data_IF_465803969874
#
_entry.id   IF_465803969874
#
_cell.length_a   1.000
_cell.length_b   1.000
_cell.length_c   1.000
_cell.angle_alpha   90.00
_cell.angle_beta   90.00
_cell.angle_gamma   90.00
#
_symmetry.space_group_name_H-M   'P 1'
#
loop_
_entity.id
_entity.type
_entity.pdbx_description
1 polymer ?
#
# COMPACT_ATOMS: atom_id res chain seq x y z
N UNK A 1 -39.65 -43.42 76.01
CA UNK A 1 -39.53 -43.70 74.55
C UNK A 1 -40.48 -42.55 73.87
N UNK A 2 -38.98 -41.83 73.08
CA UNK A 2 -38.97 -40.58 72.07
C UNK A 2 -39.48 -41.25 70.65
N UNK A 3 -40.22 -40.38 70.07
CA UNK A 3 -40.44 -40.50 68.54
C UNK A 3 -40.49 -38.90 68.55
N UNK A 4 -39.00 -38.70 67.57
CA UNK A 4 -38.61 -37.32 66.78
C UNK A 4 -39.57 -37.52 65.57
N UNK A 5 -40.08 -36.74 65.11
CA UNK A 5 -40.64 -36.71 63.87
C UNK A 5 -39.35 -35.40 63.45
N UNK A 6 -38.69 -36.05 62.44
CA UNK A 6 -37.62 -35.16 61.59
C UNK A 6 -38.58 -34.42 60.50
N UNK A 7 -38.78 -33.45 60.20
CA UNK A 7 -39.35 -32.66 58.93
C UNK A 7 -38.39 -32.40 58.23
N UNK A 8 -38.38 -32.62 57.02
CA UNK A 8 -37.62 -32.19 55.87
C UNK A 8 -38.01 -31.25 54.85
N UNK A 9 -37.58 -29.62 55.01
CA UNK A 9 -37.65 -28.96 54.51
C UNK A 9 -36.82 -28.76 52.99
N UNK A 10 -37.75 -28.88 52.28
CA UNK A 10 -37.36 -28.84 50.44
C UNK A 10 -37.31 -27.41 50.51
N UNK A 11 -35.95 -27.20 50.32
CA UNK A 11 -35.43 -25.68 49.66
C UNK A 11 -36.00 -25.83 48.17
N UNK A 12 -36.55 -25.25 47.11
CA UNK A 12 -36.99 -25.20 46.04
C UNK A 12 -35.99 -23.71 45.92
N UNK A 13 -34.78 -23.87 45.14
CA UNK A 13 -33.95 -22.88 44.28
C UNK A 13 -34.11 -22.60 43.19
N UNK A 14 -34.78 -21.40 43.00
CA UNK A 14 -35.00 -20.93 41.75
C UNK A 14 -34.12 -20.01 41.30
N UNK A 15 -33.29 -20.58 40.20
CA UNK A 15 -31.94 -19.92 39.60
C UNK A 15 -32.54 -19.23 38.78
N UNK A 16 -32.56 -17.68 39.18
CA UNK A 16 -32.84 -16.60 37.46
C UNK A 16 -31.71 -16.23 37.19
N UNK A 17 -31.49 -17.05 35.51
CA UNK A 17 -30.73 -16.84 34.73
C UNK A 17 -30.72 -15.50 34.17
N UNK A 18 -30.29 -14.40 34.82
CA UNK A 18 -30.41 -12.97 34.33
C UNK A 18 -29.19 -13.44 32.81
N UNK A 19 -30.00 -13.63 31.86
CA UNK A 19 -29.26 -13.31 30.41
C UNK A 19 -28.85 -11.67 29.87
N UNK A 20 -27.75 -11.24 30.71
CA UNK A 20 -27.00 -10.09 30.03
C UNK A 20 -26.77 -10.28 28.62
N UNK A 21 -27.61 -10.01 28.03
CA UNK A 21 -26.80 -9.56 26.21
C UNK A 21 -25.98 -8.62 26.48
N UNK A 22 -24.50 -9.05 26.34
CA UNK A 22 -23.39 -8.00 25.96
C UNK A 22 -23.80 -7.33 24.35
N UNK A 23 -24.30 -6.04 25.02
CA UNK A 23 -24.62 -5.27 23.51
C UNK A 23 -22.61 -4.75 23.14
N UNK A 24 -22.03 -5.92 22.93
CA UNK A 24 -21.19 -5.25 22.22
C UNK A 24 -21.10 -3.92 21.85
N UNK A 25 -20.87 -2.99 21.84
CA UNK A 25 -20.80 -1.72 21.84
C UNK A 25 -19.10 -1.44 21.07
N UNK A 26 -19.57 -1.82 19.25
CA UNK A 26 -18.45 -1.70 18.67
C UNK A 26 -17.21 -0.51 19.52
N UNK A 27 -16.26 -0.51 19.48
CA UNK A 27 -15.30 0.35 20.08
C UNK A 27 -15.27 1.16 19.11
N UNK A 28 -16.01 2.74 18.72
CA UNK A 28 -15.97 3.40 17.33
C UNK A 28 -14.77 4.10 17.72
N UNK A 29 -14.08 4.50 16.40
CA UNK A 29 -12.84 4.63 16.30
C UNK A 29 -12.83 6.09 15.49
N UNK A 30 -12.28 6.99 15.84
CA UNK A 30 -11.68 8.48 14.96
C UNK A 30 -10.59 8.72 14.36
N UNK A 31 -10.50 9.53 13.57
CA UNK A 31 -9.28 9.68 12.40
C UNK A 31 -8.17 10.93 13.36
N UNK A 32 -8.49 11.42 14.90
CA UNK A 32 -7.57 12.09 15.49
C UNK A 32 -8.43 12.77 16.65
N UNK A 33 -7.22 12.66 17.59
CA UNK A 33 -8.04 13.18 19.19
C UNK A 33 -9.26 14.52 19.01
N UNK A 34 -10.10 14.43 19.59
CA UNK A 34 -11.07 15.84 19.93
C UNK A 34 -11.98 15.96 18.38
N UNK A 35 -12.19 15.28 16.88
CA UNK A 35 -12.39 15.11 16.26
C UNK A 35 -14.02 14.90 16.43
N UNK A 36 -14.73 14.94 15.62
CA UNK A 36 -16.32 14.59 15.52
C UNK A 36 -16.48 13.38 15.03
N UNK A 37 -15.40 13.00 13.61
CA UNK A 37 -15.72 11.72 13.08
C UNK A 37 -15.96 10.75 14.05
N UNK A 38 -16.90 9.75 14.01
CA UNK A 38 -17.10 8.88 14.48
C UNK A 38 -17.49 7.24 13.40
N UNK A 39 -16.56 6.28 13.22
CA UNK A 39 -15.95 5.79 12.31
C UNK A 39 -16.69 4.44 13.30
N UNK A 40 -17.12 3.62 12.64
CA UNK A 40 -17.93 2.44 12.80
C UNK A 40 -17.33 1.10 11.42
N UNK A 41 -16.86 0.25 12.56
CA UNK A 41 -16.09 -1.03 11.62
C UNK A 41 -16.76 -1.74 10.93
N UNK A 42 -17.35 -1.93 9.51
CA UNK A 42 -17.56 -2.77 8.44
C UNK A 42 -16.80 -3.89 8.62
N UNK A 43 -15.35 -3.62 7.82
CA UNK A 43 -14.42 -5.22 7.87
C UNK A 43 -13.30 -4.14 8.22
N UNK A 44 -12.63 -5.37 8.83
CA UNK A 44 -10.84 -4.97 9.36
C UNK A 44 -10.16 -6.42 8.91
N UNK A 45 -9.39 -6.28 8.12
CA UNK A 45 -8.40 -7.46 8.11
C UNK A 45 -7.17 -7.88 8.75
N UNK A 46 -6.67 -8.46 9.09
CA UNK A 46 -5.00 -8.56 9.15
C UNK A 46 -4.33 -7.94 8.49
N UNK A 47 -3.41 -7.45 9.32
CA UNK A 47 -2.14 -6.89 8.18
C UNK A 47 -0.70 -6.72 8.92
N UNK A 48 0.38 -7.20 8.85
CA UNK A 48 1.56 -7.05 9.12
C UNK A 48 1.58 -5.58 9.83
N UNK A 49 2.29 -5.51 10.75
CA UNK A 49 2.88 -4.43 11.69
C UNK A 49 3.37 -3.35 10.50
N UNK A 50 2.67 -1.83 11.13
CA UNK A 50 3.15 -0.31 10.03
C UNK A 50 4.83 -0.67 10.08
N UNK A 51 5.12 -0.28 8.89
CA UNK A 51 6.66 0.04 9.05
C UNK A 51 7.36 1.24 8.78
N UNK A 52 8.09 1.70 8.36
CA UNK A 52 8.42 3.21 8.10
C UNK A 52 9.21 3.13 7.05
N UNK A 53 8.96 3.55 5.65
CA UNK A 53 10.06 3.57 4.81
C UNK A 53 11.32 5.24 4.76
N UNK A 54 10.98 5.60 6.05
CA UNK A 54 12.06 6.70 6.56
C UNK A 54 11.82 8.17 5.27
N UNK A 55 13.38 8.41 4.44
CA UNK A 55 13.76 9.19 3.73
C UNK A 55 13.64 8.80 2.61
N UNK A 56 12.48 7.92 2.04
CA UNK A 56 13.25 7.25 0.73
C UNK A 56 11.73 7.26 -0.10
N UNK A 57 11.80 7.00 -1.65
CA UNK A 57 10.75 7.17 -2.54
C UNK A 57 10.56 5.41 -2.48
N UNK A 58 10.43 4.57 -1.67
CA UNK A 58 9.96 3.11 -1.80
C UNK A 58 8.63 2.53 -0.99
N UNK A 59 7.83 3.60 -1.42
CA UNK A 59 6.51 3.31 -0.64
C UNK A 59 5.88 2.16 -1.38
N UNK A 60 6.03 2.13 -2.71
CA UNK A 60 5.25 1.02 -3.46
C UNK A 60 6.16 -0.31 -2.92
N UNK A 61 7.21 -0.85 -2.06
CA UNK A 61 7.78 -1.82 -2.28
C UNK A 61 7.23 -2.37 -0.33
N UNK A 62 7.18 -1.64 0.27
CA UNK A 62 6.30 -1.47 1.69
C UNK A 62 4.58 -1.49 1.37
N UNK A 63 4.34 -1.02 0.74
CA UNK A 63 2.65 -0.71 0.61
C UNK A 63 2.40 -2.48 -0.18
N UNK A 64 3.29 -2.87 -1.43
CA UNK A 64 3.04 -3.96 -1.50
C UNK A 64 3.54 -5.62 -0.90
N UNK A 65 4.57 -5.14 -0.29
CA UNK A 65 5.04 -6.35 1.05
C UNK A 65 4.19 -6.40 1.93
N UNK A 66 3.13 -4.98 2.22
CA UNK A 66 2.34 -5.26 3.39
C UNK A 66 1.35 -6.51 2.78
N UNK A 67 0.76 -6.07 1.41
CA UNK A 67 -0.26 -6.47 0.62
C UNK A 67 0.20 -8.06 0.26
N UNK A 68 1.16 -8.46 -0.19
CA UNK A 68 1.69 -9.78 0.28
C UNK A 68 2.01 -10.77 1.24
N UNK A 69 2.38 -9.99 2.50
CA UNK A 69 2.55 -10.64 3.94
C UNK A 69 0.78 -10.57 3.98
N UNK A 70 -0.44 -9.82 4.07
CA UNK A 70 -1.89 -10.13 4.31
C UNK A 70 -1.94 -11.31 3.40
N UNK A 71 -1.78 -11.31 2.25
CA UNK A 71 -2.38 -12.84 1.55
C UNK A 71 -1.58 -13.64 2.00
N UNK A 72 -0.36 -14.05 2.68
CA UNK A 72 -0.06 -15.15 3.55
C UNK A 72 -0.60 -15.51 4.98
N UNK A 73 -0.91 -14.24 5.83
CA UNK A 73 -2.10 -14.22 7.30
C UNK A 73 -3.07 -14.31 6.32
N UNK A 74 -3.60 -14.41 5.44
CA UNK A 74 -5.02 -15.38 4.69
C UNK A 74 -5.04 -16.70 4.39
N UNK A 75 -3.87 -16.99 4.10
CA UNK A 75 -3.67 -18.35 3.67
C UNK A 75 -2.72 -19.40 5.05
N UNK A 76 -2.99 -18.50 6.07
CA UNK A 76 -2.75 -19.42 7.02
C UNK A 76 -1.57 -19.39 8.05
N UNK A 77 -0.82 -18.23 7.31
CA UNK A 77 0.50 -18.31 7.85
C UNK A 77 0.71 -17.99 9.48
N UNK A 78 0.43 -18.17 10.47
CA UNK A 78 0.22 -17.82 11.69
C UNK A 78 1.57 -17.02 12.12
N UNK A 79 2.99 -17.40 11.87
CA UNK A 79 3.99 -16.78 12.25
C UNK A 79 4.54 -16.25 11.19
N UNK A 80 4.34 -14.97 10.45
CA UNK A 80 4.36 -13.85 9.55
C UNK A 80 5.89 -13.31 10.31
N UNK A 81 6.50 -14.11 9.10
CA UNK A 81 7.94 -13.50 8.38
C UNK A 81 8.17 -12.36 7.82
N UNK A 82 8.33 -11.23 7.91
CA UNK A 82 8.04 -10.18 6.95
C UNK A 82 9.01 -10.30 6.34
N UNK A 83 8.80 -9.85 4.50
CA UNK A 83 9.68 -9.53 3.89
C UNK A 83 9.84 -9.02 3.09
N UNK A 84 11.95 -8.84 3.05
CA UNK A 84 12.55 -7.74 2.30
C UNK A 84 12.09 -6.46 1.29
N UNK A 85 12.05 -5.44 1.97
CA UNK A 85 11.05 -4.49 1.26
C UNK A 85 12.53 -4.06 0.23
N UNK A 86 13.75 -4.09 0.91
CA UNK A 86 15.17 -3.41 0.47
C UNK A 86 15.86 -4.79 -0.40
N UNK A 87 15.34 -6.14 -0.56
CA UNK A 87 15.64 -6.79 -1.40
C UNK A 87 14.83 -6.36 -2.49
N UNK A 88 13.73 -6.34 -2.79
CA UNK A 88 12.65 -5.83 -4.22
C UNK A 88 13.55 -4.51 -4.51
N UNK A 89 13.90 -3.59 -3.31
CA UNK A 89 14.29 -2.16 -4.27
C UNK A 89 15.25 -2.45 -4.80
N UNK A 90 16.55 -2.80 -4.63
CA UNK A 90 17.90 -2.92 -4.65
C UNK A 90 17.61 -3.90 -5.99
N UNK A 91 17.00 -5.12 -6.23
CA UNK A 91 16.44 -5.97 -7.32
C UNK A 91 16.00 -5.13 -8.89
N UNK A 92 15.26 -3.93 -8.29
CA UNK A 92 14.38 -2.93 -8.92
C UNK A 92 15.43 -2.07 -9.74
N UNK A 93 16.41 -1.49 -8.73
CA UNK A 93 17.40 -0.48 -9.27
C UNK A 93 18.50 -1.41 -10.32
N UNK A 94 18.64 -2.65 -10.15
CA UNK A 94 19.44 -3.27 -11.35
C UNK A 94 18.95 -3.08 -12.48
N UNK A 95 17.40 -3.70 -12.42
CA UNK A 95 16.88 -3.29 -13.45
C UNK A 95 16.49 -2.23 -13.86
N UNK A 96 16.32 -1.15 -13.71
CA UNK A 96 16.17 0.25 -13.96
C UNK A 96 17.26 1.13 -14.81
N UNK A 97 18.56 0.34 -13.88
CA UNK A 97 20.01 0.94 -14.67
C UNK A 97 19.52 -0.02 -15.79
N UNK A 98 20.04 -1.09 -16.21
CA UNK A 98 19.82 -1.71 -17.26
C UNK A 98 18.92 -1.16 -18.20
N UNK A 99 17.80 -0.71 -18.02
CA UNK A 99 16.67 -0.53 -18.88
C UNK A 99 17.41 1.25 -19.04
N UNK A 100 17.12 1.94 -18.40
CA UNK A 100 17.62 3.50 -18.33
C UNK A 100 18.94 3.46 -19.52
N UNK A 101 19.99 2.88 -19.44
CA UNK A 101 20.92 2.77 -20.21
C UNK A 101 20.22 2.18 -22.02
N UNK A 102 19.33 0.99 -21.74
CA UNK A 102 19.33 0.24 -23.08
C UNK A 102 18.46 1.43 -24.13
N UNK A 103 17.80 2.44 -23.40
CA UNK A 103 16.44 3.48 -24.08
C UNK A 103 17.31 4.61 -23.72
N UNK A 104 18.17 5.05 -23.82
CA UNK A 104 19.26 6.27 -23.85
C UNK A 104 18.99 6.96 -23.38
N UNK A 105 18.38 6.83 -21.95
CA UNK A 105 18.13 7.91 -20.99
C UNK A 105 16.56 8.36 -20.79
N UNK A 106 15.52 7.56 -21.75
CA UNK A 106 14.26 8.00 -22.20
C UNK A 106 13.43 7.32 -21.12
N UNK A 107 13.52 6.71 -20.46
CA UNK A 107 12.66 6.33 -18.99
C UNK A 107 13.03 6.72 -17.99
N UNK A 108 12.15 6.95 -16.99
CA UNK A 108 12.33 7.40 -15.30
C UNK A 108 13.14 6.30 -15.04
N UNK A 109 14.49 7.22 -14.27
CA UNK A 109 14.90 6.88 -13.52
C UNK A 109 15.08 7.74 -12.22
N UNK A 110 14.32 7.42 -11.15
CA UNK A 110 13.96 7.72 -10.13
C UNK A 110 13.78 6.36 -9.13
N UNK A 111 13.81 7.12 -7.44
CA UNK A 111 13.33 5.87 -6.69
C UNK A 111 12.09 4.74 -6.18
N UNK A 112 11.05 5.72 -7.47
CA UNK A 112 9.47 5.30 -7.06
C UNK A 112 9.55 4.13 -8.04
N UNK A 113 8.39 3.34 -8.16
CA UNK A 113 7.54 2.11 -8.81
C UNK A 113 6.58 1.62 -8.50
N UNK A 114 6.36 0.50 -9.28
CA UNK A 114 4.66 0.26 -9.05
C UNK A 114 4.63 -1.26 -8.56
N UNK A 115 3.70 -1.56 -8.49
CA UNK A 115 3.17 -3.23 -7.57
C UNK A 115 3.22 -3.97 -8.64
N UNK A 116 3.46 -3.90 -9.82
CA UNK A 116 4.00 -4.97 -10.72
C UNK A 116 4.83 -5.20 -10.74
N UNK A 117 5.90 -4.73 -10.05
CA UNK A 117 7.60 -4.84 -9.78
C UNK A 117 7.92 -5.60 -9.16
N UNK A 118 6.80 -5.87 -7.73
CA UNK A 118 7.22 -7.10 -6.81
C UNK A 118 7.13 -8.50 -7.42
N UNK A 119 6.03 -8.89 -8.10
CA UNK A 119 5.94 -10.01 -8.83
C UNK A 119 6.83 -10.45 -9.77
N UNK A 120 7.11 -9.00 -10.80
CA UNK A 120 8.43 -8.99 -11.18
C UNK A 120 9.78 -9.72 -10.44
N UNK A 121 9.80 -9.36 -9.55
CA UNK A 121 11.45 -9.13 -8.91
C UNK A 121 11.17 -10.74 -8.01
N UNK A 122 10.08 -11.28 -7.75
CA UNK A 122 9.96 -12.31 -6.76
C UNK A 122 10.05 -13.42 -8.36
N UNK A 123 9.64 -13.54 -9.43
CA UNK A 123 9.25 -14.38 -10.26
C UNK A 123 11.02 -14.30 -10.89
N UNK A 124 11.82 -13.36 -10.76
CA UNK A 124 13.31 -13.53 -11.61
C UNK A 124 14.41 -13.58 -10.68
N UNK A 125 13.79 -12.91 -9.47
CA UNK A 125 15.35 -13.41 -7.94
C UNK A 125 14.56 -13.86 -7.17
N UNK A 126 13.66 -14.16 -6.90
CA UNK A 126 12.76 -14.11 -5.32
C UNK A 126 12.76 -13.54 -4.41
N UNK A 127 12.14 -13.71 -3.44
CA UNK A 127 12.98 -12.85 -2.34
C UNK A 127 13.43 -13.76 -0.93
N UNK A 128 13.58 -12.36 0.02
CA UNK A 128 14.11 -12.70 1.03
C UNK A 128 13.64 -12.46 2.30
N UNK A 129 13.66 -13.27 3.61
CA UNK A 129 12.90 -12.41 4.96
C UNK A 129 13.67 -10.98 5.31
N UNK A 130 12.74 -9.91 5.86
CA UNK A 130 13.42 -8.97 6.51
C UNK A 130 14.76 -9.06 7.36
N UNK A 131 14.52 -10.01 8.38
CA UNK A 131 15.46 -10.32 9.37
C UNK A 131 16.86 -10.31 8.26
N UNK A 132 16.74 -10.87 7.24
CA UNK A 132 18.39 -11.56 6.51
C UNK A 132 19.18 -10.51 5.55
N UNK A 133 17.54 -9.64 5.29
CA UNK A 133 18.43 -8.38 4.63
C UNK A 133 17.36 -7.06 4.63
N UNK A 134 17.72 -6.74 5.52
CA UNK A 134 17.08 -4.91 6.01
C UNK A 134 17.26 -4.07 5.04
N UNK A 135 18.60 -3.79 4.20
CA UNK A 135 18.98 -2.54 3.38
C UNK A 135 19.30 -1.69 4.44
N UNK A 136 19.65 -1.94 5.83
CA UNK A 136 19.98 -1.03 6.77
C UNK A 136 21.49 -1.03 6.67
N UNK A 137 22.55 -0.09 6.46
CA UNK A 137 23.87 0.08 6.50
C UNK A 137 24.13 0.99 7.66
N UNK A 138 24.89 0.74 8.34
CA UNK A 138 25.36 1.45 9.95
C UNK A 138 24.19 2.58 10.18
N UNK A 139 22.95 2.37 9.95
CA UNK A 139 21.75 3.18 9.87
C UNK A 139 20.50 2.18 10.59
N UNK A 140 19.77 2.72 11.40
CA UNK A 140 18.25 2.34 12.14
C UNK A 140 16.96 2.81 11.19
N UNK A 141 16.97 4.03 10.20
CA UNK A 141 16.33 4.61 9.36
C UNK A 141 17.26 4.45 8.38
N UNK A 142 16.01 4.66 7.28
CA UNK A 142 16.11 4.42 5.72
C UNK A 142 16.35 5.92 5.67
N UNK A 143 17.03 6.80 4.87
CA UNK A 143 17.52 7.42 4.37
C UNK A 143 18.09 7.08 2.67
N UNK A 144 17.80 7.57 1.24
CA UNK A 144 18.13 7.37 0.40
C UNK A 144 18.67 8.71 -0.67
N UNK A 145 18.86 9.76 0.30
CA UNK A 145 18.91 10.98 -0.64
C UNK A 145 20.66 10.83 -1.24
N UNK A 146 21.70 10.78 -0.42
CA UNK A 146 22.63 10.32 -0.78
C UNK A 146 23.12 9.64 -1.68
N UNK A 147 22.36 8.24 -1.60
CA UNK A 147 22.78 6.96 -2.31
C UNK A 147 21.73 7.38 -3.57
N UNK A 148 21.19 7.44 -3.57
CA UNK A 148 20.37 7.97 -4.50
C UNK A 148 20.96 9.06 -5.89
N UNK A 149 21.71 9.73 -5.24
CA UNK A 149 22.03 10.99 -5.73
C UNK A 149 23.48 10.25 -6.46
N UNK A 150 24.36 9.77 -5.96
CA UNK A 150 25.33 8.66 -6.37
C UNK A 150 24.98 7.84 -7.15
N UNK A 151 24.13 6.85 -6.90
CA UNK A 151 23.69 6.39 -8.38
C UNK A 151 22.97 6.67 -9.47
N UNK A 152 22.24 7.69 -9.20
CA UNK A 152 21.87 8.16 -10.27
C UNK A 152 23.07 9.16 -11.29
N UNK A 153 24.18 9.74 -10.50
CA UNK A 153 24.91 10.06 -11.35
C UNK A 153 26.37 9.25 -12.11
N UNK A 154 26.35 7.85 -11.27
CA UNK A 154 26.94 6.96 -11.95
C UNK A 154 26.58 6.77 -13.58
N UNK A 155 25.01 6.44 -13.03
CA UNK A 155 23.82 6.04 -14.50
C UNK A 155 23.79 7.28 -15.61
N UNK A 156 23.75 7.81 -15.37
CA UNK A 156 23.99 9.46 -15.94
C UNK A 156 25.30 9.54 -16.57
N UNK A 157 26.17 9.75 -15.83
CA UNK A 157 28.18 9.24 -16.43
C UNK A 157 27.63 8.18 -17.57
N UNK A 158 27.63 7.08 -17.18
CA UNK A 158 27.56 5.71 -18.13
C UNK A 158 26.62 6.29 -19.33
N UNK A 159 25.45 6.64 -19.38
CA UNK A 159 24.74 7.05 -20.60
C UNK A 159 25.66 8.24 -21.36
N UNK A 160 26.01 9.15 -21.10
CA UNK A 160 26.67 10.42 -21.31
C UNK A 160 27.83 9.72 -22.43
N UNK A 161 28.71 8.40 -21.42
CA UNK A 161 29.51 8.32 -22.30
C UNK A 161 29.12 6.77 -23.54
N UNK A 162 28.15 6.25 -23.50
CA UNK A 162 27.88 5.42 -23.71
C UNK A 162 27.71 6.11 -25.21
N UNK A 163 26.84 7.35 -25.00
CA UNK A 163 26.22 8.06 -26.38
C UNK A 163 27.38 8.89 -27.25
N UNK A 164 28.80 9.23 -26.65
CA UNK A 164 29.70 10.07 -26.86
C UNK A 164 31.13 9.18 -28.00
N UNK A 165 31.07 7.90 -27.37
CA UNK A 165 32.44 6.49 -27.16
C UNK A 165 31.87 5.67 -28.33
N UNK A 166 32.69 5.50 -29.71
CA UNK A 166 32.82 4.66 -31.03
C UNK A 166 33.23 3.80 -30.01
N UNK A 167 33.61 3.08 -29.13
CA UNK A 167 33.92 1.68 -28.38
C UNK A 167 32.61 1.39 -27.52
N UNK A 168 31.79 1.89 -27.65
CA UNK A 168 30.45 1.56 -26.64
C UNK A 168 30.73 1.54 -24.84
N UNK A 169 29.95 0.80 -24.11
CA UNK A 169 30.16 0.72 -22.79
C UNK A 169 30.76 -0.38 -22.71
N UNK A 170 31.58 -0.38 -21.69
CA UNK A 170 32.39 -1.50 -20.96
C UNK A 170 31.71 -2.39 -20.23
N UNK A 171 31.71 -4.10 -20.19
CA UNK A 171 31.10 -4.89 -19.24
C UNK A 171 31.11 -4.36 -17.69
N UNK A 172 32.12 -3.80 -17.72
CA UNK A 172 32.32 -2.98 -15.84
C UNK A 172 31.22 -2.77 -15.38
N UNK A 173 30.29 -2.25 -15.88
CA UNK A 173 29.46 -1.06 -15.39
C UNK A 173 28.53 -1.33 -14.62
N UNK A 174 28.14 -2.81 -15.22
CA UNK A 174 26.58 -3.59 -14.48
C UNK A 174 27.72 -3.79 -13.05
N UNK A 175 29.12 -4.70 -12.63
CA UNK A 175 29.68 -4.74 -11.65
C UNK A 175 29.66 -3.02 -10.51
N UNK A 176 29.64 -2.03 -11.41
CA UNK A 176 29.66 -0.63 -10.74
C UNK A 176 28.63 0.09 -10.13
N UNK A 177 27.78 -0.45 -10.89
CA UNK A 177 26.40 -0.20 -10.33
C UNK A 177 25.65 -1.11 -8.67
N UNK A 178 26.18 -2.71 -9.03
CA UNK A 178 25.98 -3.43 -8.11
C UNK A 178 27.00 -2.84 -6.58
N UNK A 179 28.17 -2.38 -7.03
CA UNK A 179 28.97 -2.19 -5.53
C UNK A 179 28.60 -1.01 -5.00
N UNK A 180 27.62 0.07 -6.17
CA UNK A 180 27.00 1.09 -5.47
C UNK A 180 26.35 0.29 -4.36
N UNK A 181 25.50 -0.40 -5.29
CA UNK A 181 24.27 -1.00 -4.16
C UNK A 181 24.54 -1.56 -2.73
N UNK A 182 25.41 -2.39 -3.30
CA UNK A 182 26.22 -3.03 -2.25
C UNK A 182 26.77 -2.32 -0.89
N UNK A 183 27.46 -0.93 -1.37
CA UNK A 183 27.95 -0.28 -0.28
C UNK A 183 26.41 0.65 0.84
N UNK A 184 25.42 0.63 0.18
CA UNK A 184 24.38 1.82 0.60
C UNK A 184 23.34 0.47 1.17
N UNK A 185 23.07 -0.29 0.72
CA UNK A 185 21.87 -1.31 1.02
C UNK A 185 22.28 -2.83 1.57
N UNK A 186 23.76 -3.09 1.46
CA UNK A 186 24.08 -4.11 1.58
C UNK A 186 24.66 -5.24 0.34
N UNK A 187 25.24 -6.23 0.70
CA UNK A 187 25.90 -7.34 -0.65
C UNK A 187 24.53 -7.89 -0.96
N UNK A 188 24.83 -8.71 -2.08
CA UNK A 188 23.71 -9.35 -2.93
C UNK A 188 23.48 -10.50 -2.04
N UNK A 189 22.26 -10.77 -1.75
CA UNK A 189 22.05 -12.69 -1.64
C UNK A 189 22.42 -13.36 -2.38
N UNK A 190 22.95 -14.50 -1.95
CA UNK A 190 22.75 -15.46 -2.76
C UNK A 190 22.06 -17.09 -2.19
N UNK A 191 22.78 -17.11 -0.88
CA UNK A 191 22.26 -18.14 -0.45
C UNK A 191 22.15 -17.93 1.03
N UNK A 192 21.25 -18.20 1.97
CA UNK A 192 21.01 -17.24 3.63
C UNK A 192 20.58 -18.96 4.57
N UNK A 193 20.53 -18.87 5.80
CA UNK A 193 20.02 -19.92 6.71
C UNK A 193 19.24 -18.90 7.11
N UNK A 194 18.04 -19.00 7.31
CA UNK A 194 16.99 -18.80 7.93
C UNK A 194 15.69 -20.19 8.93
N UNK A 195 15.96 -20.07 10.02
CA UNK A 195 15.00 -20.93 10.96
C UNK A 195 15.19 -22.25 10.78
N UNK A 196 16.97 -22.34 10.58
CA UNK A 196 17.74 -23.34 10.77
C UNK A 196 17.99 -24.74 9.47
N UNK A 197 17.24 -23.84 8.73
CA UNK A 197 17.12 -23.74 7.08
C UNK A 197 18.04 -23.41 5.86
N UNK A 198 18.72 -24.14 4.87
CA UNK A 198 18.94 -22.72 4.01
C UNK A 198 18.27 -23.35 2.93
N UNK A 199 18.30 -21.62 1.99
CA UNK A 199 17.57 -21.08 0.85
C UNK A 199 18.62 -20.45 0.15
N UNK A 200 17.90 -20.36 -0.91
CA UNK A 200 18.54 -18.98 -2.08
C UNK A 200 17.17 -18.86 -2.02
N UNK A 201 17.16 -17.05 -2.41
CA UNK A 201 16.13 -16.35 -2.67
C UNK A 201 15.14 -17.00 -3.41
N UNK A 202 15.17 -17.80 -4.21
CA UNK A 202 14.17 -18.35 -4.99
C UNK A 202 13.51 -19.75 -4.36
N UNK A 203 14.18 -20.78 -3.64
CA UNK A 203 13.44 -21.38 -3.00
C UNK A 203 12.79 -20.93 -1.59
N UNK A 204 13.18 -19.82 -0.81
CA UNK A 204 12.14 -19.13 -0.06
C UNK A 204 10.92 -18.83 -0.79
N UNK A 205 11.35 -17.91 -1.80
CA UNK A 205 9.92 -17.66 -2.21
C UNK A 205 9.13 -19.10 -2.87
N UNK A 206 9.37 -19.35 -3.52
CA UNK A 206 8.39 -21.05 -3.11
C UNK A 206 8.12 -21.49 -2.25
N UNK A 207 8.60 -21.41 -1.34
CA UNK A 207 8.40 -22.15 0.30
C UNK A 207 7.53 -21.03 0.59
N UNK A 208 7.08 -19.93 0.62
CA UNK A 208 6.15 -18.91 0.92
C UNK A 208 4.85 -19.19 0.08
N UNK A 209 4.29 -19.92 -0.91
CA UNK A 209 3.68 -20.61 -1.78
C UNK A 209 2.57 -19.25 -2.18
N UNK A 210 3.23 -18.51 -2.92
CA UNK A 210 2.45 -17.35 -3.17
C UNK A 210 2.28 -17.17 -4.94
N UNK A 211 1.69 -17.49 -5.18
CA UNK A 211 1.62 -17.82 -7.31
C UNK A 211 1.36 -16.47 -7.33
N UNK A 212 2.45 -15.34 -7.94
CA UNK A 212 2.18 -14.55 -8.54
C UNK A 212 1.93 -14.07 -10.03
N UNK A 213 1.04 -14.65 -10.06
CA UNK A 213 -0.08 -15.22 -11.24
C UNK A 213 -1.23 -14.44 -11.01
N UNK A 214 -1.57 -14.88 -9.39
CA UNK A 214 -3.20 -14.82 -9.01
C UNK A 214 -3.68 -13.08 -9.00
N UNK A 215 -1.79 -12.47 -9.41
CA UNK A 215 -2.66 -10.94 -8.72
C UNK A 215 -2.87 -10.31 -10.21
N UNK A 216 -3.55 -8.95 -10.44
CA UNK A 216 -3.84 -7.81 -11.17
C UNK A 216 -3.75 -6.28 -10.90
N UNK A 217 -3.43 -5.84 -11.94
CA UNK A 217 -3.70 -4.49 -11.38
C UNK A 217 -5.05 -3.89 -12.20
N UNK A 218 -6.05 -2.92 -11.51
CA UNK A 218 -7.08 -2.29 -12.10
C UNK A 218 -7.20 -0.95 -11.93
N UNK A 219 -6.88 -0.15 -13.09
CA UNK A 219 -7.39 1.31 -13.18
C UNK A 219 -8.76 2.03 -14.09
N UNK A 220 -8.77 3.22 -13.72
CA UNK A 220 -10.10 3.80 -14.39
C UNK A 220 -9.54 5.09 -15.00
N UNK A 221 -9.76 4.94 -15.91
CA UNK A 221 -9.36 6.56 -17.13
C UNK A 221 -10.15 6.49 -18.12
N UNK A 222 -10.55 7.47 -18.94
CA UNK A 222 -11.71 7.54 -19.86
C UNK A 222 -10.85 7.75 -21.52
N UNK A 223 -9.17 8.22 -21.41
CA UNK A 223 -8.31 7.97 -22.64
C UNK A 223 -7.80 6.41 -22.21
N UNK A 224 -8.26 5.37 -21.84
CA UNK A 224 -8.26 4.10 -22.42
C UNK A 224 -9.61 3.25 -22.71
N UNK A 225 -9.79 2.40 -23.50
CA UNK A 225 -11.07 1.26 -23.78
C UNK A 225 -11.44 0.89 -22.06
N UNK A 226 -12.25 0.70 -21.68
CA UNK A 226 -13.24 -0.20 -20.87
C UNK A 226 -12.91 -1.52 -21.30
N UNK A 227 -12.52 -2.41 -20.29
CA UNK A 227 -12.09 -4.06 -19.65
C UNK A 227 -11.41 -4.05 -20.60
N UNK A 228 -10.35 -3.13 -20.95
CA UNK A 228 -9.14 -3.71 -21.65
C UNK A 228 -8.14 -3.72 -21.12
N UNK A 229 -6.68 -4.08 -21.55
CA UNK A 229 -5.37 -4.03 -20.96
C UNK A 229 -5.03 -2.57 -21.75
N UNK A 230 -4.12 -1.75 -20.79
CA UNK A 230 -4.05 -0.77 -20.75
C UNK A 230 -1.93 -0.64 -20.30
N UNK A 231 -1.37 -0.28 -20.70
CA UNK A 231 -0.48 0.55 -20.10
C UNK A 231 -0.56 2.02 -19.39
N UNK A 232 -0.44 2.35 -18.62
CA UNK A 232 -0.42 3.47 -17.59
C UNK A 232 0.96 4.51 -17.72
N UNK A 233 0.47 5.70 -18.48
CA UNK A 233 1.62 6.95 -18.62
C UNK A 233 1.78 7.53 -17.56
N UNK A 234 2.41 7.06 -16.24
CA UNK A 234 3.21 6.87 -15.27
C UNK A 234 4.51 6.72 -14.87
N UNK A 235 5.11 7.78 -13.99
CA UNK A 235 6.87 7.57 -14.40
C UNK A 235 7.04 6.54 -14.05
N UNK A 236 6.13 5.63 -12.90
CA UNK A 236 6.85 5.15 -12.25
C UNK A 236 6.45 3.29 -12.33
N UNK A 237 5.53 3.56 -13.87
CA UNK A 237 5.46 1.99 -14.89
C UNK A 237 6.92 2.21 -15.55
N UNK A 238 7.85 2.02 -15.07
CA UNK A 238 9.41 2.20 -16.16
C UNK A 238 9.33 0.72 -16.67
N UNK A 239 8.78 -0.01 -16.31
CA UNK A 239 8.53 -2.08 -16.30
C UNK A 239 7.57 -2.06 -17.13
N UNK A 240 6.89 -1.04 -17.47
CA UNK A 240 5.65 -1.47 -18.53
C UNK A 240 4.54 -2.45 -17.98
N UNK A 241 3.97 -2.29 -16.91
CA UNK A 241 3.27 -3.22 -16.63
C UNK A 241 1.43 -2.83 -17.09
N UNK A 242 0.88 -3.87 -17.13
CA UNK A 242 -0.66 -3.52 -17.74
C UNK A 242 -1.66 -3.55 -16.66
N UNK A 243 -2.56 -2.38 -16.65
CA UNK A 243 -3.41 -2.66 -16.11
C UNK A 243 -4.82 -2.93 -16.73
N UNK A 244 -5.62 -3.85 -16.03
CA UNK A 244 -7.31 -3.74 -17.02
C UNK A 244 -7.87 -1.91 -16.15
N UNK A 245 -8.17 -1.54 -17.64
CA UNK A 245 -9.14 -0.45 -17.21
C UNK A 245 -10.52 -0.70 -17.38
N UNK A 246 -10.97 -0.47 -16.07
CA UNK A 246 -12.42 -0.77 -15.83
C UNK A 246 -13.32 0.89 -15.64
N UNK A 247 -14.52 0.62 -15.34
CA UNK A 247 -16.00 1.92 -14.90
C UNK A 247 -15.02 2.20 -13.31
N UNK A 248 -15.17 3.24 -13.60
CA UNK A 248 -15.28 3.38 -11.75
C UNK A 248 -15.74 3.09 -10.84
N UNK A 249 -16.95 2.27 -11.13
CA UNK A 249 -17.94 1.77 -9.77
C UNK A 249 -17.43 0.92 -9.98
N UNK A 250 -16.74 -0.09 -11.48
CA UNK A 250 -16.45 -1.58 -11.05
C UNK A 250 -15.35 -1.37 -10.69
N UNK A 251 -14.24 -0.37 -10.23
CA UNK A 251 -12.93 -0.15 -9.20
C UNK A 251 -13.15 0.05 -7.85
N UNK A 252 -14.52 0.69 -7.76
CA UNK A 252 -14.66 1.09 -6.45
C UNK A 252 -15.12 -0.60 -5.67
N UNK A 253 -16.17 -1.28 -6.61
CA UNK A 253 -17.11 -2.51 -6.62
C UNK A 253 -15.71 -3.17 -5.95
N UNK A 254 -14.92 -3.50 -6.75
CA UNK A 254 -13.86 -4.32 -7.12
C UNK A 254 -12.96 -4.50 -5.45
N UNK A 255 -12.73 -2.80 -5.00
CA UNK A 255 -12.53 -2.80 -3.66
C UNK A 255 -13.48 -3.82 -2.37
N UNK A 256 -14.14 -2.84 -2.23
CA UNK A 256 -15.28 -3.62 -1.70
C UNK A 256 -15.44 -5.17 -1.88
N UNK A 257 -15.52 -5.74 -2.48
CA UNK A 257 -15.71 -7.16 -2.89
C UNK A 257 -14.70 -8.27 -2.56
N UNK A 258 -13.34 -7.47 -2.41
CA UNK A 258 -11.92 -7.66 -1.87
C UNK A 258 -12.19 -7.97 -0.60
N UNK A 259 -12.08 -6.82 0.14
CA UNK A 259 -12.57 -6.92 1.07
C UNK A 259 -13.55 -7.80 1.76
N UNK A 260 -14.71 -7.53 1.31
CA UNK A 260 -15.69 -8.35 1.89
C UNK A 260 -15.58 -10.19 1.91
N UNK A 261 -14.38 -10.24 0.91
CA UNK A 261 -14.36 -11.78 0.78
C UNK A 261 -12.80 -12.16 1.46
N UNK A 262 -12.18 -11.06 2.26
CA UNK A 262 -10.97 -11.41 3.06
C UNK A 262 -9.47 -11.33 2.18
N UNK A 263 -9.85 -10.55 1.05
CA UNK A 263 -8.78 -9.87 0.21
C UNK A 263 -8.18 -8.38 0.85
N UNK A 264 -7.25 -8.32 1.51
CA UNK A 264 -6.82 -6.95 0.95
C UNK A 264 -6.55 -6.41 -0.69
N UNK A 265 -6.02 -4.81 -0.35
CA UNK A 265 -5.82 -4.55 -1.73
C UNK A 265 -4.69 -3.07 -1.71
N UNK A 266 -3.62 -3.66 -2.48
CA UNK A 266 -2.89 -2.82 -2.79
C UNK A 266 -3.41 -1.02 -3.67
N UNK A 267 -3.04 0.04 -3.18
CA UNK A 267 -3.50 1.44 -3.88
C UNK A 267 -2.48 2.21 -3.87
N UNK A 268 -2.10 2.45 -5.47
CA UNK A 268 -1.54 3.95 -5.99
C UNK A 268 -2.92 4.30 -6.23
N UNK A 269 -2.05 6.30 -5.63
CA UNK A 269 -2.64 7.47 -5.29
C UNK A 269 -1.95 8.45 -5.34
N UNK A 270 -2.60 9.73 -5.67
CA UNK A 270 -1.84 11.19 -5.58
C UNK A 270 -2.55 11.74 -4.09
N UNK A 271 -1.49 11.57 -3.51
CA UNK A 271 -1.74 12.19 -1.99
C UNK A 271 -0.80 13.54 -1.27
N UNK A 272 -0.38 14.27 -2.19
CA UNK A 272 -0.12 15.77 -2.61
C UNK A 272 -1.41 16.83 -2.63
N UNK A 273 -2.27 16.44 -2.13
CA UNK A 273 -3.84 17.11 -2.11
C UNK A 273 -4.18 17.73 -0.65
N UNK A 274 -4.78 18.91 -0.40
CA UNK A 274 -5.05 19.42 0.79
C UNK A 274 -5.91 18.51 1.28
N UNK A 275 -6.75 17.67 1.04
CA UNK A 275 -7.54 16.93 1.34
C UNK A 275 -6.79 16.08 1.99
N UNK A 276 -5.64 14.91 1.55
CA UNK A 276 -4.67 14.42 2.66
C UNK A 276 -3.98 14.61 3.90
N UNK A 277 -4.28 14.16 5.16
CA UNK A 277 -3.48 14.58 6.29
C UNK A 277 -3.34 13.47 6.58
N UNK A 278 -2.09 12.91 6.74
CA UNK A 278 -1.69 12.11 7.72
C UNK A 278 -1.36 11.79 8.97
N UNK A 279 -1.06 13.28 9.61
CA UNK A 279 -1.39 13.43 10.83
C UNK A 279 -2.16 13.48 11.38
N UNK A 280 -3.88 14.38 10.67
CA UNK A 280 -4.94 13.79 11.04
C UNK A 280 -5.72 12.38 10.95
N UNK A 281 -5.08 11.89 9.96
CA UNK A 281 -5.62 10.30 9.69
C UNK A 281 -6.60 10.14 9.02
N UNK A 282 -7.05 11.31 7.95
CA UNK A 282 -7.62 11.03 6.68
C UNK A 282 -7.46 11.68 5.46
N UNK A 283 -8.11 11.08 4.86
CA UNK A 283 -8.04 11.59 3.93
C UNK A 283 -9.36 11.90 2.61
N UNK A 284 -9.65 12.96 2.53
CA UNK A 284 -11.28 13.14 1.60
C UNK A 284 -10.98 14.56 1.08
N UNK A 285 -12.23 15.20 0.21
CA UNK A 285 -12.61 15.66 -0.76
C UNK A 285 -13.95 16.82 -0.41
N UNK A 286 -13.73 17.81 -0.05
CA UNK A 286 -14.49 18.31 0.29
C UNK A 286 -15.19 19.56 -0.45
N UNK A 287 -16.35 19.79 -0.88
CA UNK A 287 -16.97 20.65 -1.77
C UNK A 287 -16.34 22.28 -1.93
N UNK A 288 -16.50 22.84 -0.69
CA UNK A 288 -15.86 23.92 -0.45
C UNK A 288 -13.88 23.43 0.52
N UNK A 289 -13.17 23.17 -0.57
CA UNK A 289 -11.89 23.30 -0.22
C UNK A 289 -11.08 24.54 1.06
N UNK A 290 -12.08 26.00 1.03
CA UNK A 290 -11.59 26.41 1.81
C UNK A 290 -11.96 26.56 3.60
N UNK A 291 -12.52 24.92 3.61
CA UNK A 291 -12.65 24.29 5.01
C UNK A 291 -11.49 23.43 5.66
N UNK A 292 -10.39 23.20 4.85
CA UNK A 292 -9.16 22.60 4.95
C UNK A 292 -8.24 23.88 4.66
N UNK A 293 -7.40 24.38 5.90
CA UNK A 293 -6.53 25.25 6.05
C UNK A 293 -5.09 24.51 6.72
N UNK A 294 -3.95 25.45 4.87
CA UNK A 294 -2.89 24.67 5.02
C UNK A 294 -1.85 25.20 5.90
N UNK A 295 -1.48 24.47 6.90
CA UNK A 295 -0.60 25.33 7.73
C UNK A 295 1.08 25.00 7.36
N UNK A 296 1.48 23.65 7.18
CA UNK A 296 2.74 23.43 6.96
C UNK A 296 2.90 21.93 5.70
N UNK A 297 3.43 21.71 5.11
CA UNK A 297 4.20 20.75 4.70
C UNK A 297 4.93 19.86 5.44
N UNK A 298 4.65 18.50 5.83
CA UNK A 298 5.44 17.74 7.02
C UNK A 298 6.30 16.91 6.33
N UNK A 299 6.05 16.93 5.11
CA UNK A 299 7.34 15.71 4.40
C UNK A 299 7.80 16.21 2.98
N UNK A 300 8.69 16.71 3.08
CA UNK A 300 9.12 16.95 1.67
C UNK A 300 9.22 16.28 0.07
N UNK A 301 8.93 15.18 0.36
CA UNK A 301 8.39 13.62 -0.37
C UNK A 301 7.28 13.60 -0.77
N UNK A 302 6.34 14.37 0.19
CA UNK A 302 4.83 13.79 0.66
C UNK A 302 3.85 15.51 1.17
N UNK A 303 3.32 15.97 0.51
CA UNK A 303 2.45 16.84 1.38
C UNK A 303 1.61 16.45 2.13
N UNK A 304 1.49 15.75 3.44
CA UNK A 304 0.81 15.86 4.19
C UNK A 304 0.94 17.62 5.08
N UNK A 305 -0.46 18.30 4.30
CA UNK A 305 -0.82 19.59 4.71
C UNK A 305 -1.42 19.46 5.93
N UNK A 306 -0.71 19.24 7.03
CA UNK A 306 -1.65 19.74 8.36
C UNK A 306 -2.20 20.68 8.22
N UNK A 307 -3.67 20.66 8.09
CA UNK A 307 -4.64 21.70 8.94
C UNK A 307 -4.45 22.43 10.34
N UNK A 308 -4.87 23.34 9.98
CA UNK A 308 -4.86 24.21 11.81
C UNK A 308 -5.88 23.50 12.02
N UNK A 309 -5.83 24.21 13.28
CA UNK A 309 -7.24 23.64 14.44
C UNK A 309 -8.36 24.01 13.97
N UNK A 310 -7.81 25.21 13.39
CA UNK A 310 -9.52 25.93 13.05
C UNK A 310 -10.39 25.61 11.93
N UNK A 311 -9.17 24.71 10.93
CA UNK A 311 -9.77 23.94 9.67
C UNK A 311 -11.38 22.49 10.28
N UNK A 312 -11.92 22.89 10.00
CA UNK A 312 -13.64 21.62 10.05
C UNK A 312 -12.75 21.24 9.54
N UNK A 313 -12.87 20.72 8.20
CA UNK A 313 -12.82 19.56 7.37
C UNK A 313 -12.37 18.13 7.69
N UNK A 314 -10.99 18.17 8.70
CA UNK A 314 -10.35 17.35 9.26
C UNK A 314 -10.76 16.82 10.87
N UNK A 315 -11.87 17.44 11.29
CA UNK A 315 -12.17 17.56 12.69
C UNK A 315 -13.77 16.82 12.16
N UNK A 316 -14.44 17.26 11.06
CA UNK A 316 -15.89 16.98 11.39
C UNK A 316 -16.41 16.76 9.85
N UNK A 317 -17.05 16.05 9.63
CA UNK A 317 -17.27 15.81 8.36
C UNK A 317 -18.15 16.47 7.80
N UNK A 318 -17.76 16.78 6.31
CA UNK A 318 -17.82 17.73 5.60
C UNK A 318 -18.69 17.12 4.78
N UNK A 319 -19.76 17.90 4.05
CA UNK A 319 -19.90 17.29 1.98
C UNK A 319 -18.69 17.54 0.88
N UNK A 320 -18.88 16.10 0.51
CA UNK A 320 -17.68 15.44 -0.50
C UNK A 320 -18.18 16.26 -2.11
N UNK A 321 -17.43 16.58 -3.01
CA UNK A 321 -17.40 16.63 -4.42
C UNK A 321 -17.83 14.90 -4.81
N UNK A 322 -19.06 14.70 -5.37
CA UNK A 322 -19.38 14.09 -6.10
C UNK A 322 -18.54 13.33 -7.65
N UNK A 323 -17.32 12.47 -7.40
CA UNK A 323 -16.63 12.42 -8.34
C UNK A 323 -17.26 11.24 -9.56
N UNK A 324 -17.04 11.93 -11.09
CA UNK A 324 -17.52 11.45 -11.90
C UNK A 324 -16.05 10.99 -12.84
N UNK A 325 -16.27 9.57 -13.62
CA UNK A 325 -15.08 9.32 -14.58
C UNK A 325 -14.31 10.68 -15.49
N UNK A 326 -15.13 11.83 -15.53
CA UNK A 326 -14.51 12.77 -16.10
C UNK A 326 -13.94 13.60 -15.13
N UNK A 327 -14.52 13.93 -14.31
CA UNK A 327 -13.26 14.70 -13.60
C UNK A 327 -12.29 13.98 -13.24
N UNK A 328 -12.42 12.84 -12.76
CA UNK A 328 -11.16 12.10 -12.61
C UNK A 328 -10.21 12.13 -13.45
N UNK A 329 -10.62 11.86 -15.14
CA UNK A 329 -9.38 12.34 -16.02
C UNK A 329 -8.99 13.61 -16.53
N UNK A 330 -10.07 14.74 -16.10
CA UNK A 330 -9.36 15.73 -16.10
C UNK A 330 -8.44 15.96 -14.97
N UNK A 331 -8.10 15.49 -13.55
CA UNK A 331 -7.43 15.22 -13.20
C UNK A 331 -6.05 14.88 -13.50
N UNK A 332 -6.18 13.25 -14.21
CA UNK A 332 -5.04 13.06 -15.11
C UNK A 332 -4.55 13.64 -15.94
N UNK A 333 -5.10 14.46 -16.64
CA UNK A 333 -5.10 14.95 -17.66
C UNK A 333 -3.89 16.22 -17.53
N UNK A 334 -4.42 16.80 -16.37
CA UNK A 334 -3.74 18.07 -16.75
C UNK A 334 -3.09 18.02 -15.08
N UNK A 335 -2.66 16.75 -14.64
CA UNK A 335 -1.79 16.70 -12.97
C UNK A 335 -1.96 17.13 -12.19
N UNK A 336 -3.13 17.71 -12.29
CA UNK A 336 -4.09 17.95 -10.26
C UNK A 336 -3.49 16.08 -10.08
N UNK A 337 -4.06 15.47 -10.21
CA UNK A 337 -3.71 13.72 -10.13
C UNK A 337 -2.75 13.59 -10.77
N UNK A 338 -1.46 12.79 -9.74
CA UNK A 338 -0.11 12.57 -10.07
C UNK A 338 0.48 11.12 -9.21
N UNK A 339 1.15 10.55 -9.66
CA UNK A 339 1.46 8.78 -9.00
C UNK A 339 2.69 8.85 -8.31
N UNK A 340 2.10 9.65 -6.75
CA UNK A 340 3.12 10.15 -5.32
C UNK A 340 3.19 8.80 -4.76
N UNK A 341 2.10 8.21 -4.62
CA UNK A 341 2.43 7.02 -3.45
C UNK A 341 1.84 5.80 -3.24
N UNK A 342 2.19 4.69 -2.75
CA UNK A 342 2.09 3.22 -2.83
C UNK A 342 1.33 3.17 -1.04
N UNK A 343 -0.20 2.44 -0.70
CA UNK A 343 -0.44 2.48 0.29
C UNK A 343 -1.25 0.84 0.51
N UNK A 344 -1.45 0.34 1.47
CA UNK A 344 -2.20 -1.05 1.78
C UNK A 344 -3.82 -0.52 2.23
N UNK A 345 -5.01 -1.08 1.30
CA UNK A 345 -6.15 -0.84 2.19
C UNK A 345 -6.67 -1.87 2.95
N UNK A 346 -7.05 -2.17 4.25
CA UNK A 346 -7.56 -3.33 4.83
C UNK A 346 -8.65 -3.41 5.67
N UNK A 347 -9.50 -2.47 5.11
CA UNK A 347 -10.67 -2.11 5.99
C UNK A 347 -11.97 -1.16 5.14
N UNK A 348 -13.16 -1.56 5.65
CA UNK A 348 -14.04 -0.74 5.03
C UNK A 348 -14.61 -0.20 6.14
N UNK A 349 -15.18 1.11 6.88
CA UNK A 349 -15.88 1.77 7.39
C UNK A 349 -17.15 2.72 7.04
N UNK A 350 -17.66 3.25 8.16
CA UNK A 350 -18.78 4.03 7.86
C UNK A 350 -18.41 5.39 9.22
N UNK A 351 -18.96 6.70 8.48
CA UNK A 351 -18.79 7.50 9.86
C UNK A 351 -19.92 7.26 10.48
N UNK A 352 -20.63 8.44 11.15
CA UNK A 352 -22.08 8.68 11.96
C UNK A 352 -22.64 8.85 10.95
N UNK A 353 -22.67 9.41 9.69
CA UNK A 353 -23.47 10.25 8.41
C UNK A 353 -23.67 8.91 7.52
N UNK A 354 -22.98 7.70 7.44
CA UNK A 354 -23.13 6.53 6.70
C UNK A 354 -22.24 6.78 5.50
N UNK A 355 -21.74 7.66 5.45
CA UNK A 355 -20.39 7.83 4.36
C UNK A 355 -19.57 6.65 4.23
N UNK A 356 -19.05 6.28 3.74
CA UNK A 356 -18.33 5.11 3.46
C UNK A 356 -16.88 5.34 4.01
N UNK A 357 -15.77 5.36 3.72
CA UNK A 357 -14.58 5.10 4.14
C UNK A 357 -13.91 4.15 4.09
N UNK A 358 -12.43 3.89 3.21
CA UNK A 358 -11.52 2.96 3.51
C UNK A 358 -10.66 2.83 4.78
N UNK A 359 -10.16 2.05 5.32
CA UNK A 359 -9.03 1.95 6.05
C UNK A 359 -7.82 1.55 5.70
N UNK A 360 -6.72 2.10 5.89
CA UNK A 360 -5.61 2.34 4.92
C UNK A 360 -4.34 2.31 5.61
N UNK A 361 -3.31 1.39 5.33
CA UNK A 361 -2.34 1.29 6.10
C UNK A 361 -1.50 1.77 5.30
N UNK A 362 -0.49 2.85 6.05
CA UNK A 362 0.53 3.95 5.35
C UNK A 362 1.89 3.06 5.77
N UNK A 363 2.69 3.32 5.25
CA UNK A 363 4.29 3.06 5.73
C UNK A 363 5.14 4.35 5.99
N UNK A 364 4.91 5.34 6.73
CA UNK A 364 5.29 6.24 7.35
C UNK A 364 5.28 6.50 9.10
N UNK A 365 5.61 4.88 9.66
CA UNK A 365 6.16 4.37 11.01
C UNK A 365 4.05 5.36 11.36
N UNK A 366 4.32 5.07 12.86
CA UNK A 366 2.86 4.88 14.07
C UNK A 366 2.83 6.58 14.48
N UNK A 367 3.16 7.48 14.02
CA UNK A 367 3.17 8.69 14.78
C UNK A 367 2.04 9.54 14.82
N UNK A 368 1.10 8.83 13.53
CA UNK A 368 -0.18 10.11 13.70
C UNK A 368 -1.23 8.97 14.60
N UNK A 369 -2.39 9.40 15.34
CA UNK A 369 -3.43 9.40 16.20
C UNK A 369 -3.43 7.94 15.41
N UNK A 370 -4.29 7.33 14.79
CA UNK A 370 -4.85 5.96 14.10
C UNK A 370 -3.37 5.05 14.15
N UNK A 371 -2.13 5.35 14.28
CA UNK A 371 -0.91 4.80 14.48
C UNK A 371 -0.48 4.27 13.33
N UNK A 372 -0.77 4.74 12.06
CA UNK A 372 0.09 4.45 10.53
C UNK A 372 -0.79 4.09 9.97
N UNK A 373 -2.29 4.49 10.30
CA UNK A 373 -3.47 4.08 9.22
C UNK A 373 -4.23 6.02 8.95
N UNK A 374 -4.79 5.91 8.28
CA UNK A 374 -5.86 6.38 7.86
C UNK A 374 -7.22 6.37 7.10
N UNK A 375 -8.60 7.14 7.24
CA UNK A 375 -10.05 6.91 6.65
C UNK A 375 -9.58 7.14 5.70
N UNK A 376 -9.79 7.26 4.36
CA UNK A 376 -9.83 7.75 2.82
C UNK A 376 -11.49 7.06 2.32
N UNK A 377 -12.17 8.52 2.51
CA UNK A 377 -13.16 8.59 1.98
C UNK A 377 -13.53 8.37 0.91
N UNK A 378 -14.92 7.10 -0.27
CA UNK A 378 -14.85 7.07 -1.05
C UNK A 378 -14.61 7.79 -2.36
N UNK A 379 -15.08 8.99 -1.92
CA UNK A 379 -14.62 10.46 -2.68
C UNK A 379 -13.30 10.59 -3.35
N UNK A 380 -12.35 10.52 -2.29
CA UNK A 380 -11.08 10.96 -2.48
C UNK A 380 -10.41 9.17 -2.91
N UNK A 381 -10.33 8.53 -2.76
CA UNK A 381 -10.60 6.96 -3.67
C UNK A 381 -10.78 7.05 -5.28
N UNK A 382 -12.46 7.59 -5.32
CA UNK A 382 -12.45 7.96 -6.49
C UNK A 382 -11.83 8.42 -7.19
N UNK A 383 -11.40 9.68 -6.97
CA UNK A 383 -10.86 10.78 -7.71
C UNK A 383 -9.49 10.53 -7.93
N UNK A 384 -8.70 9.83 -6.93
CA UNK A 384 -7.27 9.94 -6.59
C UNK A 384 -6.35 9.15 -6.28
N UNK A 385 -7.21 8.12 -7.14
CA UNK A 385 -6.57 6.68 -7.42
C UNK A 385 -6.07 6.47 -8.92
N UNK A 386 -4.76 5.63 -8.89
CA UNK A 386 -3.92 5.68 -9.91
C UNK A 386 -4.25 4.32 -10.80
N UNK A 387 -4.15 3.28 -9.44
CA UNK A 387 -4.29 2.40 -9.64
C UNK A 387 -4.62 1.30 -8.61
N UNK A 388 -5.13 0.27 -8.45
CA UNK A 388 -5.22 -1.01 -7.43
C UNK A 388 -4.44 -1.89 -7.61
N UNK A 389 -3.99 -2.90 -6.84
CA UNK A 389 -3.04 -4.37 -6.99
C UNK A 389 -4.15 -5.43 -6.39
N UNK A 390 -4.55 -6.16 -6.51
CA UNK A 390 -5.38 -6.97 -5.86
C UNK A 390 -5.34 -8.56 -6.43
N UNK A 391 -5.51 -9.51 -5.60
CA UNK A 391 -5.55 -11.28 -5.81
C UNK A 391 -6.93 -10.59 -6.65
N UNK A 392 -7.10 -11.69 -7.48
CA UNK A 392 -8.10 -12.04 -8.70
C UNK A 392 -9.29 -12.41 -8.31
N UNK A 393 -9.25 -13.39 -7.33
CA UNK A 393 -10.11 -13.91 -6.60
C UNK A 393 -11.10 -12.62 -5.45
N UNK A 394 -10.32 -11.57 -5.28
CA UNK A 394 -11.05 -10.32 -4.90
C UNK A 394 -11.97 -9.80 -6.32
N UNK A 395 -11.88 -10.19 -7.11
CA UNK A 395 -12.97 -9.38 -8.59
C UNK A 395 -14.09 -10.04 -8.53
N UNK A 396 -15.20 -9.55 -8.59
CA UNK A 396 -16.35 -10.16 -9.01
C UNK A 396 -16.43 -10.88 -9.82
N UNK A 397 -17.51 -11.83 -10.35
CA UNK A 397 -17.71 -12.67 -11.55
C UNK A 397 -17.84 -12.30 -12.72
N UNK A 398 -19.06 -11.24 -12.71
CA UNK A 398 -19.12 -10.39 -13.78
C UNK A 398 -18.01 -9.50 -13.77
N UNK A 399 -16.91 -8.83 -13.42
CA UNK A 399 -15.67 -8.05 -14.08
C UNK A 399 -14.95 -8.98 -14.41
N UNK A 400 -14.58 -10.01 -13.89
CA UNK A 400 -13.64 -11.22 -14.47
C UNK A 400 -14.21 -11.36 -15.50
N UNK A 401 -15.36 -11.57 -16.34
CA UNK A 401 -16.34 -11.85 -17.29
C UNK A 401 -16.02 -11.02 -18.77
N UNK A 402 -16.29 -9.32 -17.83
CA UNK A 402 -15.77 -8.13 -18.80
C UNK A 402 -14.46 -7.94 -19.52
N UNK A 403 -13.57 -8.39 -18.17
CA UNK A 403 -12.02 -8.58 -18.64
C UNK A 403 -10.87 -9.41 -19.25
N UNK A 404 -12.09 -10.51 -19.23
CA UNK A 404 -11.82 -11.84 -19.75
C UNK A 404 -10.40 -12.51 -19.12
N UNK A 405 -10.67 -11.95 -17.55
CA UNK A 405 -9.70 -12.63 -16.23
C UNK A 405 -10.08 -14.32 -16.06
N UNK A 406 -9.48 -15.25 -16.59
CA UNK A 406 -9.52 -16.63 -15.69
C UNK A 406 -8.88 -16.80 -14.49
#
# INVERSE_FOLDING_TARGET
MDFTLMYSMNYLFFSIFLVLSLVSFGQNSTNVEGSDYNFSKIIHLDASPVQSQGKTSTCWSFSALSFFESELIRKGNKTLDLLSEMYVVRKSYENKADKFIRMDGKINFAEGGAFHDIPWVIKNYGIVPFDVYTGLINSEVYDHAEFFEVLNGAVQGLLKFGTSSSNGISSNWKPAISGILDAYLGEDIKEFDFKGKKYTPQSYAQSIGLNMDDYVSLTSFTNHSLYSKCQLAIPDNYNWGDSYNVALNDLMSSVENALSNGFTVAWGADVSEKGFSFKNGIAIVPEDVSTIQVAVKDNKNYSDAGADKSSNAFLSPVKEVAVSAELRQKGYDNKTTTDDHGMHIVGLYKDQNGTNYLLVKNSWGTSNYPKGYLYVSEQYFRLKTINIYLHKDGITTDLKKKINLK
#
